data_IF_005467266515
#
_entry.id   IF_005467266515
#
_cell.length_a   1.000
_cell.length_b   1.000
_cell.length_c   1.000
_cell.angle_alpha   90.00
_cell.angle_beta   90.00
_cell.angle_gamma   90.00
#
_symmetry.space_group_name_H-M   'P 1'
#
loop_
_entity.id
_entity.type
_entity.pdbx_description
1 polymer ?
#
# COMPACT_ATOMS: atom_id res chain seq x y z
N UNK A 1 -28.70 -42.07 -65.99
CA UNK A 1 -29.58 -42.19 -65.51
C UNK A 1 -28.81 -42.43 -63.50
N UNK A 2 -28.94 -41.63 -62.71
CA UNK A 2 -30.58 -41.66 -61.99
C UNK A 2 -30.52 -43.40 -61.59
N UNK A 3 -30.22 -43.19 -60.15
CA UNK A 3 -31.09 -42.71 -59.03
C UNK A 3 -30.73 -42.62 -57.44
N UNK A 4 -30.85 -41.42 -56.81
CA UNK A 4 -31.31 -41.21 -55.26
C UNK A 4 -31.66 -42.31 -55.00
N UNK A 5 -30.87 -43.12 -53.34
CA UNK A 5 -31.86 -43.31 -52.51
C UNK A 5 -31.21 -42.59 -51.17
N UNK A 6 -32.39 -41.55 -50.54
CA UNK A 6 -32.07 -40.96 -49.08
C UNK A 6 -32.60 -42.02 -48.39
N UNK A 7 -31.41 -42.21 -47.10
CA UNK A 7 -32.15 -42.64 -45.87
C UNK A 7 -31.55 -41.72 -44.83
N UNK A 8 -33.12 -40.97 -44.48
CA UNK A 8 -32.81 -40.19 -42.77
C UNK A 8 -33.42 -40.71 -41.69
N UNK A 9 -32.64 -40.47 -40.98
CA UNK A 9 -32.48 -40.93 -39.76
C UNK A 9 -33.10 -39.46 -38.88
N UNK A 10 -34.10 -39.71 -38.26
CA UNK A 10 -34.11 -38.47 -37.43
C UNK A 10 -34.78 -39.14 -35.99
N UNK A 11 -34.30 -38.47 -35.09
CA UNK A 11 -33.95 -38.63 -33.31
C UNK A 11 -33.14 -38.04 -32.84
N UNK A 12 -32.88 -37.01 -31.65
CA UNK A 12 -34.30 -36.64 -30.82
C UNK A 12 -34.02 -35.70 -29.91
N UNK A 13 -34.27 -33.97 -30.37
CA UNK A 13 -33.59 -33.14 -28.99
C UNK A 13 -34.47 -33.29 -28.09
N UNK A 14 -33.41 -33.48 -27.02
CA UNK A 14 -33.69 -32.64 -25.53
C UNK A 14 -34.01 -31.83 -25.07
N UNK A 15 -34.57 -30.76 -25.60
CA UNK A 15 -34.78 -29.38 -25.02
C UNK A 15 -34.86 -29.60 -23.30
N UNK A 16 -33.74 -29.52 -22.68
CA UNK A 16 -34.01 -29.31 -21.43
C UNK A 16 -35.07 -27.76 -21.04
N UNK A 17 -36.20 -27.53 -20.82
CA UNK A 17 -36.60 -26.42 -20.43
C UNK A 17 -35.87 -26.15 -18.79
N UNK A 18 -35.21 -25.66 -18.84
CA UNK A 18 -35.03 -24.51 -17.31
C UNK A 18 -35.90 -23.74 -16.79
N UNK A 19 -37.11 -23.98 -16.51
CA UNK A 19 -37.72 -23.21 -15.45
C UNK A 19 -37.13 -22.16 -15.02
N UNK A 20 -37.00 -20.73 -15.58
CA UNK A 20 -36.85 -19.17 -15.21
C UNK A 20 -37.99 -19.21 -14.64
N UNK A 21 -37.83 -18.97 -13.14
CA UNK A 21 -38.46 -18.76 -11.78
C UNK A 21 -38.33 -17.25 -11.72
N UNK A 22 -39.38 -16.41 -11.99
CA UNK A 22 -39.11 -15.39 -12.33
C UNK A 22 -38.17 -14.62 -10.62
N UNK A 23 -37.31 -14.22 -10.27
CA UNK A 23 -36.56 -13.28 -9.22
C UNK A 23 -37.66 -12.05 -9.39
N UNK A 24 -38.83 -11.74 -8.42
CA UNK A 24 -39.21 -10.50 -8.01
C UNK A 24 -38.20 -10.57 -6.48
N UNK A 25 -37.92 -9.33 -6.25
CA UNK A 25 -37.04 -8.94 -5.19
C UNK A 25 -37.37 -9.52 -4.01
N UNK A 26 -36.48 -9.24 -3.09
CA UNK A 26 -36.47 -9.17 -1.50
C UNK A 26 -34.98 -8.78 -1.31
N UNK A 27 -35.10 -7.46 -0.29
CA UNK A 27 -34.46 -6.40 -0.06
C UNK A 27 -33.07 -7.30 0.71
N UNK A 28 -31.76 -6.11 0.38
CA UNK A 28 -30.45 -6.78 1.40
C UNK A 28 -30.75 -6.66 2.85
N UNK A 29 -30.97 -7.69 3.27
CA UNK A 29 -30.99 -8.29 4.38
C UNK A 29 -29.37 -7.89 5.50
N UNK A 30 -29.93 -7.00 6.28
CA UNK A 30 -28.40 -6.81 6.90
C UNK A 30 -27.56 -7.94 7.70
N UNK A 31 -26.87 -8.42 7.38
CA UNK A 31 -26.48 -9.45 7.67
C UNK A 31 -25.65 -9.52 9.46
N UNK A 32 -26.88 -9.45 10.37
CA UNK A 32 -27.24 -9.38 11.35
C UNK A 32 -26.21 -10.92 12.12
N UNK A 33 -24.99 -11.11 11.51
CA UNK A 33 -24.31 -12.29 12.14
C UNK A 33 -23.08 -11.78 12.45
N UNK A 34 -22.58 -10.62 12.31
CA UNK A 34 -21.24 -9.58 13.41
C UNK A 34 -21.64 -9.43 14.50
N UNK A 35 -21.91 -10.92 15.79
CA UNK A 35 -22.06 -10.92 17.01
C UNK A 35 -20.84 -11.19 17.61
N UNK A 36 -19.71 -10.82 18.04
CA UNK A 36 -19.25 -10.96 18.98
C UNK A 36 -17.76 -12.04 18.48
N UNK A 37 -16.56 -11.64 17.16
CA UNK A 37 -15.32 -11.53 17.36
C UNK A 37 -15.16 -10.18 17.79
N UNK A 38 -14.10 -9.99 19.01
CA UNK A 38 -13.20 -9.12 19.27
C UNK A 38 -11.82 -9.37 18.30
N UNK A 39 -12.38 -9.08 17.18
CA UNK A 39 -11.38 -8.55 15.90
C UNK A 39 -10.13 -7.60 15.98
N UNK A 40 -8.83 -8.03 17.00
CA UNK A 40 -8.44 -6.95 17.06
C UNK A 40 -8.12 -6.17 15.52
N UNK A 41 -8.17 -5.16 15.71
CA UNK A 41 -7.93 -3.41 15.13
C UNK A 41 -6.42 -3.63 14.44
N UNK A 42 -6.33 -3.79 12.78
CA UNK A 42 -5.59 -3.52 12.35
C UNK A 42 -4.89 -2.34 11.68
N UNK A 43 -6.15 -1.41 11.56
CA UNK A 43 -6.07 0.32 10.89
C UNK A 43 -5.60 0.58 12.26
N UNK A 44 -5.07 1.66 11.77
CA UNK A 44 -4.61 2.69 12.51
C UNK A 44 -5.51 3.48 13.02
N UNK A 45 -5.03 4.40 14.66
CA UNK A 45 -6.04 4.94 15.20
C UNK A 45 -5.96 5.94 14.36
N UNK A 46 -6.98 7.34 14.09
CA UNK A 46 -7.63 8.60 13.77
C UNK A 46 -7.48 9.28 15.19
N UNK A 47 -6.35 9.99 15.15
CA UNK A 47 -6.47 11.18 16.41
C UNK A 47 -6.87 12.29 16.55
N UNK A 48 -6.55 13.31 17.24
CA UNK A 48 -7.15 14.68 16.65
C UNK A 48 -6.73 15.13 15.63
N UNK A 49 -7.31 16.24 15.13
CA UNK A 49 -7.01 17.44 14.29
C UNK A 49 -7.39 16.90 12.51
N UNK A 50 -7.75 15.06 12.09
CA UNK A 50 -8.03 14.84 11.35
C UNK A 50 -9.20 14.78 11.08
N UNK A 51 -10.17 15.66 10.62
CA UNK A 51 -11.57 15.60 9.72
C UNK A 51 -11.44 14.36 9.04
N UNK A 52 -12.10 13.10 9.04
CA UNK A 52 -12.47 12.04 8.05
C UNK A 52 -13.66 12.27 7.24
N UNK A 53 -14.24 13.59 7.48
CA UNK A 53 -15.51 13.80 6.68
C UNK A 53 -15.21 14.68 5.53
N UNK A 54 -14.44 14.82 5.74
CA UNK A 54 -13.40 15.99 4.39
C UNK A 54 -12.90 14.65 3.46
N UNK A 55 -13.78 14.76 2.06
CA UNK A 55 -12.50 13.99 1.09
C UNK A 55 -11.24 14.27 0.57
N UNK A 56 -11.00 15.49 0.53
CA UNK A 56 -9.68 15.86 0.20
C UNK A 56 -8.48 15.63 1.37
N UNK A 57 -9.06 15.59 2.52
CA UNK A 57 -7.95 15.38 3.26
C UNK A 57 -8.16 14.13 4.36
N UNK A 58 -8.94 14.34 5.43
CA UNK A 58 -8.76 12.93 6.23
C UNK A 58 -9.75 11.51 5.85
N UNK A 59 -10.34 11.87 5.06
CA UNK A 59 -11.08 10.65 4.34
C UNK A 59 -10.39 9.86 3.52
N UNK A 60 -8.85 10.53 2.98
CA UNK A 60 -7.77 9.84 2.06
C UNK A 60 -7.76 8.55 3.02
N UNK A 61 -7.45 8.72 3.72
CA UNK A 61 -6.73 7.76 4.95
C UNK A 61 -7.73 6.21 4.90
N UNK A 62 -9.16 6.15 5.31
CA UNK A 62 -9.93 5.46 4.85
C UNK A 62 -10.82 4.61 3.89
N UNK A 63 -11.12 3.68 4.05
CA UNK A 63 -12.31 3.36 2.94
C UNK A 63 -13.61 4.45 2.62
N UNK A 64 -13.33 4.76 1.84
CA UNK A 64 -14.58 5.91 0.73
C UNK A 64 -15.95 4.75 0.31
N UNK A 65 -16.96 5.13 0.95
CA UNK A 65 -18.25 4.71 0.75
C UNK A 65 -18.33 4.63 -1.42
N UNK A 66 -18.58 4.07 -1.66
CA UNK A 66 -19.10 3.46 -3.03
C UNK A 66 -17.93 2.99 -3.77
N UNK A 67 -16.49 3.25 -3.29
CA UNK A 67 -15.33 3.13 -4.42
C UNK A 67 -14.82 1.85 -3.60
N UNK A 68 -14.28 1.22 -4.81
CA UNK A 68 -13.40 0.00 -4.53
C UNK A 68 -12.32 0.04 -3.76
N UNK A 69 -12.87 -0.14 -2.45
CA UNK A 69 -11.23 -0.16 -1.40
C UNK A 69 -10.22 1.14 -1.69
N UNK A 70 -10.36 1.98 -1.16
CA UNK A 70 -9.75 3.40 -1.55
C UNK A 70 -9.56 4.12 -0.14
N UNK A 71 -8.92 4.17 0.61
CA UNK A 71 -7.95 4.78 1.40
C UNK A 71 -6.41 4.45 1.33
N UNK A 72 -5.87 5.15 2.09
CA UNK A 72 -4.28 5.31 2.24
C UNK A 72 -3.79 3.86 2.90
N UNK A 73 -4.65 3.54 4.17
CA UNK A 73 -4.36 2.19 4.69
C UNK A 73 -4.52 1.08 3.91
N UNK A 74 -5.32 0.95 3.23
CA UNK A 74 -6.05 -0.30 2.47
C UNK A 74 -5.13 -0.60 1.50
N UNK A 75 -4.52 0.86 0.63
CA UNK A 75 -3.67 0.85 -0.03
C UNK A 75 -2.11 0.13 0.41
N UNK A 76 -1.94 0.79 1.17
CA UNK A 76 -0.39 -0.28 2.04
C UNK A 76 -0.89 -1.36 1.93
N UNK A 77 -1.93 -2.19 2.17
CA UNK A 77 -1.86 -3.33 2.47
C UNK A 77 -2.22 -3.71 0.84
N UNK A 78 -2.56 -3.43 0.46
CA UNK A 78 -2.47 -3.76 -1.44
C UNK A 78 -0.76 -3.48 -1.50
N UNK A 79 -0.38 -3.16 -1.65
CA UNK A 79 0.68 -2.38 -2.07
C UNK A 79 1.91 -3.47 -1.27
N UNK A 80 1.46 -3.90 -0.02
CA UNK A 80 2.85 -4.81 0.62
C UNK A 80 2.26 -6.55 -0.08
N UNK A 81 0.75 -6.63 -0.21
CA UNK A 81 0.41 -7.72 -0.56
C UNK A 81 1.17 -8.27 -2.05
N UNK A 82 1.12 -6.96 -2.86
CA UNK A 82 1.37 -6.96 -4.31
C UNK A 82 3.27 -7.41 -4.24
N UNK A 83 3.91 -6.48 -3.66
CA UNK A 83 5.09 -7.10 -3.52
C UNK A 83 5.30 -8.40 -3.16
N UNK A 84 4.53 -8.89 -1.69
CA UNK A 84 5.04 -10.28 -1.38
C UNK A 84 4.07 -11.33 -2.19
N UNK A 85 3.49 -11.32 -2.91
CA UNK A 85 3.28 -12.21 -4.56
C UNK A 85 3.06 -11.74 -6.00
N UNK A 86 4.31 -10.52 -6.53
CA UNK A 86 4.37 -10.10 -7.33
C UNK A 86 4.76 -11.29 -8.52
N UNK A 87 5.30 -12.31 -8.06
CA UNK A 87 5.45 -13.47 -8.99
C UNK A 87 4.49 -14.58 -9.40
N UNK A 88 3.20 -13.82 -8.63
CA UNK A 88 2.07 -14.75 -9.01
C UNK A 88 0.99 -13.91 -10.19
N UNK A 89 2.15 -12.53 -10.65
CA UNK A 89 1.00 -11.41 -11.69
C UNK A 89 1.86 -11.61 -12.98
N UNK A 90 2.48 -12.61 -12.86
CA UNK A 90 3.69 -12.75 -14.36
C UNK A 90 4.81 -11.32 -14.51
N UNK A 91 4.58 -10.61 -13.59
CA UNK A 91 5.96 -9.57 -12.85
C UNK A 91 7.38 -11.05 -12.69
N UNK A 92 8.01 -10.92 -13.76
CA UNK A 92 9.20 -11.74 -14.06
C UNK A 92 10.33 -11.03 -13.26
N UNK A 93 9.52 -9.92 -12.97
CA UNK A 93 10.52 -7.91 -12.49
C UNK A 93 10.76 -8.13 -11.09
N UNK A 94 10.17 -8.83 -9.73
CA UNK A 94 9.82 -9.30 -8.41
C UNK A 94 12.10 -9.04 -8.22
N UNK A 95 12.75 -9.36 -9.09
CA UNK A 95 13.99 -9.31 -9.01
C UNK A 95 14.64 -7.86 -10.04
N UNK A 96 14.26 -7.73 -10.48
CA UNK A 96 15.08 -6.21 -11.10
C UNK A 96 14.39 -4.84 -10.63
N UNK A 97 13.10 -5.05 -9.95
CA UNK A 97 12.47 -3.73 -9.43
C UNK A 97 13.07 -3.65 -8.19
N UNK A 98 13.47 -4.75 -7.26
CA UNK A 98 13.86 -5.02 -6.00
C UNK A 98 15.42 -4.54 -6.26
N UNK A 99 16.22 -5.08 -7.15
CA UNK A 99 17.48 -4.35 -7.28
C UNK A 99 17.44 -2.90 -7.38
N UNK A 100 16.52 -2.05 -7.86
CA UNK A 100 16.14 -0.87 -8.46
C UNK A 100 16.56 -0.38 -6.51
N UNK A 101 16.20 -0.32 -5.35
CA UNK A 101 16.31 0.02 -3.85
C UNK A 101 16.83 -1.30 -3.49
N UNK A 102 17.29 -2.19 -3.34
CA UNK A 102 17.75 -2.61 -2.49
C UNK A 102 19.15 -3.50 -3.19
N UNK A 103 20.16 -4.32 -2.27
CA UNK A 103 20.97 -4.97 -2.49
C UNK A 103 20.29 -6.57 -2.22
N UNK A 104 20.23 -7.53 -2.98
CA UNK A 104 19.92 -8.83 -3.81
C UNK A 104 20.25 -9.66 -2.05
N UNK A 105 21.13 -9.47 -0.98
CA UNK A 105 21.59 -10.00 -0.21
C UNK A 105 20.29 -9.45 0.45
N UNK A 106 19.68 -8.44 0.76
CA UNK A 106 18.84 -7.97 1.54
C UNK A 106 17.36 -8.41 1.53
N UNK A 107 17.23 -9.21 0.36
CA UNK A 107 15.47 -9.90 0.26
C UNK A 107 14.88 -10.49 1.20
N UNK A 108 15.43 -11.85 2.06
CA UNK A 108 15.24 -12.14 2.99
C UNK A 108 14.52 -11.10 4.28
N UNK A 109 15.46 -10.17 4.40
CA UNK A 109 15.43 -9.07 5.63
C UNK A 109 14.31 -8.30 5.57
N UNK A 110 13.68 -8.10 3.80
CA UNK A 110 12.89 -7.24 3.27
C UNK A 110 11.91 -7.93 3.64
N UNK A 111 11.41 -9.08 2.90
CA UNK A 111 10.49 -9.95 3.10
C UNK A 111 9.81 -10.01 4.21
N UNK A 112 10.88 -10.33 5.18
CA UNK A 112 10.35 -10.20 6.71
C UNK A 112 9.81 -9.10 7.14
N UNK A 113 10.07 -8.07 6.84
CA UNK A 113 9.39 -6.44 6.92
C UNK A 113 8.17 -6.57 6.43
N UNK A 114 7.61 -6.57 5.31
CA UNK A 114 7.15 -6.39 4.81
C UNK A 114 6.12 -7.51 4.84
N UNK A 115 6.67 -8.76 5.58
CA UNK A 115 5.25 -9.81 6.08
C UNK A 115 4.76 -9.62 7.50
N UNK A 116 5.37 -8.68 8.05
CA UNK A 116 5.68 -8.54 9.57
C UNK A 116 4.30 -7.24 9.26
N UNK A 117 4.88 -5.93 8.28
CA UNK A 117 3.64 -5.21 8.12
C UNK A 117 2.45 -5.55 7.91
N UNK A 118 2.11 -6.41 6.79
CA UNK A 118 1.30 -7.03 5.68
C UNK A 118 0.44 -8.60 7.08
N UNK A 119 1.10 -8.29 8.12
CA UNK A 119 0.33 -9.69 9.79
C UNK A 119 0.62 -10.91 8.55
N UNK A 120 1.02 -11.07 7.55
CA UNK A 120 1.70 -12.26 7.07
C UNK A 120 0.61 -12.87 6.39
N UNK A 121 0.15 -11.78 5.39
CA UNK A 121 -0.92 -11.65 4.58
C UNK A 121 -2.46 -11.59 4.31
N UNK A 122 -2.55 -11.49 5.92
CA UNK A 122 -3.88 -10.75 6.68
C UNK A 122 -4.34 -9.81 5.67
N UNK A 123 -5.57 -10.14 5.17
CA UNK A 123 -6.41 -9.00 4.55
C UNK A 123 -6.33 -7.75 4.96
N UNK A 124 -6.29 -7.73 6.21
CA UNK A 124 -6.44 -6.39 7.23
C UNK A 124 -4.75 -5.87 7.85
N UNK A 125 -4.25 -6.55 7.69
CA UNK A 125 -2.52 -6.23 7.97
C UNK A 125 -2.39 -6.51 9.55
N UNK A 126 -1.03 -6.22 9.86
CA UNK A 126 -0.67 -6.71 11.51
C UNK A 126 -1.60 -5.94 12.28
N UNK A 127 -2.04 -6.48 13.59
CA UNK A 127 -2.65 -6.78 14.59
C UNK A 127 -1.88 -5.39 15.19
N UNK A 128 -0.64 -5.61 15.11
CA UNK A 128 0.15 -3.94 15.75
C UNK A 128 -0.19 -2.74 14.78
N UNK A 129 -0.51 -2.88 13.78
CA UNK A 129 -0.99 -1.67 12.93
C UNK A 129 -2.10 -1.11 13.70
N UNK A 130 -2.54 -1.42 14.65
CA UNK A 130 -3.84 -0.90 15.42
C UNK A 130 -3.75 0.07 16.09
N UNK A 131 -2.21 -0.30 16.78
CA UNK A 131 -1.71 0.47 18.01
C UNK A 131 -0.90 2.41 17.61
N UNK A 132 -0.38 2.14 16.36
CA UNK A 132 -0.05 3.91 15.56
C UNK A 132 -1.50 4.40 15.38
N UNK A 133 -1.09 5.98 15.93
CA UNK A 133 -1.79 7.30 15.95
C UNK A 133 -1.81 7.78 14.90
N UNK A 134 -2.56 8.12 13.83
CA UNK A 134 -2.18 9.12 13.18
C UNK A 134 -3.07 10.67 13.45
N UNK A 135 -2.14 11.38 13.45
CA UNK A 135 -3.10 12.76 14.55
C UNK A 135 -2.54 14.29 13.40
N UNK A 136 -3.82 14.95 13.31
CA UNK A 136 -3.10 16.45 12.64
C UNK A 136 -2.58 17.12 13.50
N UNK A 137 -2.94 17.14 14.12
CA UNK A 137 -2.04 18.20 15.46
C UNK A 137 -0.68 18.19 15.53
N UNK A 138 -0.02 19.17 15.34
CA UNK A 138 1.60 19.25 15.12
C UNK A 138 1.48 19.72 16.81
N UNK A 139 1.67 18.61 17.83
CA UNK A 139 2.45 19.43 18.94
C UNK A 139 3.46 19.09 19.44
N UNK A 140 4.40 20.25 19.44
CA UNK A 140 5.64 20.49 19.17
C UNK A 140 5.86 19.29 21.16
N UNK A 141 6.21 18.44 21.35
CA UNK A 141 7.17 18.24 22.63
C UNK A 141 8.11 19.12 23.07
N UNK A 142 8.11 19.34 24.03
CA UNK A 142 9.23 20.01 24.88
C UNK A 142 10.05 20.97 24.45
N UNK A 143 9.18 22.18 23.22
CA UNK A 143 9.88 23.65 23.68
C UNK A 143 11.03 23.10 21.51
N UNK A 144 11.26 21.87 21.56
CA UNK A 144 11.10 21.53 20.05
C UNK A 144 10.42 22.58 18.80
N UNK A 145 10.67 22.57 17.59
CA UNK A 145 10.31 23.52 16.58
C UNK A 145 9.18 22.04 16.26
N UNK A 146 7.67 22.81 16.34
CA UNK A 146 6.42 22.00 15.55
C UNK A 146 7.14 20.80 14.00
N UNK A 147 7.08 19.45 13.92
CA UNK A 147 8.22 18.85 13.02
C UNK A 147 7.16 19.67 11.59
N UNK A 148 5.84 19.63 11.23
CA UNK A 148 5.55 20.53 10.22
C UNK A 148 6.04 21.77 9.91
N UNK A 149 6.40 22.55 10.70
CA UNK A 149 6.58 23.62 10.44
C UNK A 149 8.35 23.85 9.66
N UNK A 150 8.59 22.40 9.40
CA UNK A 150 9.72 22.42 8.88
C UNK A 150 9.69 22.27 7.51
N UNK A 151 10.15 23.32 6.44
CA UNK A 151 9.74 23.22 5.27
C UNK A 151 10.06 21.56 4.76
N UNK A 152 8.90 20.91 3.77
CA UNK A 152 9.31 19.82 2.89
C UNK A 152 8.72 18.41 3.93
N UNK A 153 8.36 18.85 5.27
CA UNK A 153 7.90 17.77 6.29
C UNK A 153 6.47 17.53 5.64
N UNK A 154 6.04 15.95 5.05
CA UNK A 154 4.95 15.57 4.56
C UNK A 154 4.32 14.58 5.68
N UNK A 155 4.89 13.89 6.53
CA UNK A 155 4.67 13.14 7.85
C UNK A 155 5.90 13.21 8.72
N UNK A 156 5.40 12.87 9.57
CA UNK A 156 6.32 12.19 11.01
C UNK A 156 6.05 11.43 12.13
N UNK A 157 7.07 10.59 12.44
CA UNK A 157 6.49 9.30 13.49
C UNK A 157 7.21 9.86 14.84
N UNK A 158 6.43 10.01 15.76
CA UNK A 158 7.27 10.04 17.54
C UNK A 158 6.82 8.92 17.87
N UNK A 159 7.63 8.91 19.21
CA UNK A 159 7.61 7.18 19.63
C UNK A 159 7.94 6.29 18.98
N UNK A 160 8.61 6.12 18.22
CA UNK A 160 9.06 4.94 17.46
C UNK A 160 9.71 4.07 17.78
N UNK A 161 10.22 4.20 18.91
CA UNK A 161 10.59 3.06 20.03
C UNK A 161 10.08 2.32 20.95
N UNK A 162 8.71 2.82 21.10
CA UNK A 162 7.40 2.34 21.83
C UNK A 162 6.13 1.30 20.89
N UNK A 163 5.59 0.75 22.23
CA UNK A 163 4.41 0.15 21.60
C UNK A 163 2.83 0.62 21.02
N UNK A 164 2.96 2.22 21.21
CA UNK A 164 2.01 2.90 20.39
C UNK A 164 2.23 3.88 19.81
N UNK A 165 3.45 4.39 18.87
CA UNK A 165 4.25 5.53 18.19
C UNK A 165 2.37 6.60 17.43
N UNK A 166 3.50 7.71 17.36
CA UNK A 166 2.20 8.45 16.65
C UNK A 166 2.65 9.34 15.37
N UNK A 167 2.22 9.08 14.50
CA UNK A 167 2.32 9.64 13.32
C UNK A 167 1.64 11.22 13.20
N UNK A 168 2.36 11.98 12.88
CA UNK A 168 1.77 13.72 13.01
C UNK A 168 1.86 13.39 11.24
N UNK A 169 0.07 14.20 10.91
CA UNK A 169 0.54 14.74 9.40
C UNK A 169 0.08 15.74 8.71
N UNK A 170 1.02 16.13 8.30
CA UNK A 170 1.25 17.82 7.87
C UNK A 170 -0.03 18.14 6.88
N UNK A 171 0.12 19.37 6.58
CA UNK A 171 -0.64 19.88 5.44
C UNK A 171 -0.26 19.65 4.41
N UNK A 172 1.09 19.51 4.52
CA UNK A 172 1.70 18.90 3.14
C UNK A 172 1.37 17.53 2.54
N UNK A 173 0.65 16.65 3.13
CA UNK A 173 0.43 15.50 2.57
C UNK A 173 -0.65 15.31 2.06
N UNK A 174 -1.82 16.48 2.34
CA UNK A 174 -2.68 16.66 1.71
C UNK A 174 -2.78 16.20 -0.02
N UNK A 175 -1.63 16.62 -0.49
CA UNK A 175 -1.33 16.80 -2.09
C UNK A 175 -1.44 15.62 -2.50
N UNK A 176 -0.92 14.75 -1.82
CA UNK A 176 -0.60 13.57 -2.79
C UNK A 176 -2.42 12.94 -2.79
N UNK A 177 -2.03 12.54 -4.06
CA UNK A 177 -3.19 11.72 -4.51
C UNK A 177 -3.71 10.20 -3.42
N UNK A 178 -4.66 9.67 -3.83
CA UNK A 178 -4.50 8.34 -3.39
C UNK A 178 -5.00 7.62 -4.58
N UNK A 179 -4.95 5.97 -5.06
CA UNK A 179 -4.72 5.50 -6.09
C UNK A 179 -5.65 6.00 -7.03
N UNK A 180 -7.11 5.85 -6.57
CA UNK A 180 -8.22 6.24 -7.91
C UNK A 180 -8.25 7.61 -8.11
N UNK A 181 -6.84 8.22 -7.45
CA UNK A 181 -6.91 9.71 -8.21
C UNK A 181 -5.61 10.13 -9.35
N UNK A 182 -5.10 9.17 -9.08
CA UNK A 182 -3.51 8.93 -9.50
C UNK A 182 -3.47 8.41 -11.02
N UNK A 183 -3.08 9.31 -12.21
CA UNK A 183 -2.97 8.84 -13.62
C UNK A 183 -1.74 8.08 -13.89
N UNK A 184 -1.21 7.34 -13.71
CA UNK A 184 -0.31 6.55 -12.99
C UNK A 184 0.10 5.45 -14.79
N UNK A 185 -0.92 5.45 -14.78
CA UNK A 185 -0.20 4.35 -16.01
C UNK A 185 0.16 4.74 -17.51
N UNK A 186 -0.33 6.30 -17.77
CA UNK A 186 0.03 6.64 -18.80
C UNK A 186 1.52 7.50 -18.69
N UNK A 187 2.05 7.33 -17.41
CA UNK A 187 3.73 7.28 -17.77
C UNK A 187 4.44 6.10 -17.57
N UNK A 188 6.02 6.17 -18.51
CA UNK A 188 6.64 5.18 -18.71
C UNK A 188 7.61 5.09 -17.65
N UNK A 189 8.01 6.12 -16.92
CA UNK A 189 9.15 6.67 -16.07
C UNK A 189 8.65 6.69 -14.40
N UNK A 190 9.45 6.45 -13.49
CA UNK A 190 9.83 6.34 -12.02
C UNK A 190 9.25 7.96 -11.82
N UNK A 191 8.16 8.41 -11.39
CA UNK A 191 8.75 9.55 -10.91
C UNK A 191 7.85 9.75 -10.15
N UNK A 192 8.13 11.09 -9.09
CA UNK A 192 7.81 11.95 -7.75
C UNK A 192 5.78 12.02 -7.81
N UNK A 193 5.61 11.66 -9.29
CA UNK A 193 3.99 12.34 -9.55
C UNK A 193 3.54 10.40 -9.43
N UNK A 194 3.91 9.59 -9.37
CA UNK A 194 3.65 8.22 -8.93
C UNK A 194 3.25 8.20 -7.40
N UNK A 195 4.23 8.80 -6.79
CA UNK A 195 3.83 9.26 -4.97
C UNK A 195 2.19 9.56 -4.81
N UNK A 196 1.76 8.19 -4.37
CA UNK A 196 0.53 8.14 -3.66
C UNK A 196 0.06 8.21 -1.90
N UNK A 197 -0.50 8.56 -1.34
CA UNK A 197 -0.82 9.40 0.09
C UNK A 197 -0.50 7.46 0.87
N UNK A 198 -0.72 6.53 0.32
CA UNK A 198 -0.66 5.31 0.68
C UNK A 198 1.40 4.97 0.82
N UNK A 199 1.70 5.23 -0.22
CA UNK A 199 3.22 5.45 -0.12
C UNK A 199 4.20 5.92 0.69
N UNK A 200 3.52 7.19 1.04
CA UNK A 200 4.01 8.26 2.20
C UNK A 200 3.45 7.04 4.29
N UNK A 201 2.18 6.58 3.89
CA UNK A 201 1.52 6.13 4.93
C UNK A 201 2.77 4.57 5.67
N UNK A 202 3.36 4.00 4.30
CA UNK A 202 4.13 2.79 4.98
C UNK A 202 5.29 3.03 4.85
N UNK A 203 5.67 4.10 4.25
CA UNK A 203 7.74 5.07 4.29
C UNK A 203 7.43 5.28 6.55
N UNK A 204 6.26 5.96 6.71
CA UNK A 204 6.19 6.26 8.57
C UNK A 204 5.95 4.78 8.96
N UNK A 205 5.51 3.63 8.68
CA UNK A 205 5.22 2.44 9.18
C UNK A 205 6.65 2.49 9.07
N UNK A 206 7.40 2.16 8.71
CA UNK A 206 9.03 1.50 8.82
C UNK A 206 9.92 2.21 9.45
N UNK A 207 9.79 3.43 10.39
CA UNK A 207 10.10 3.91 11.08
C UNK A 207 10.26 3.28 12.55
N UNK A 208 8.84 3.05 12.99
CA UNK A 208 8.33 2.07 13.87
C UNK A 208 9.15 0.68 14.13
N UNK A 209 10.39 1.36 15.09
CA UNK A 209 11.59 0.25 15.56
C UNK A 209 10.98 -0.76 16.57
N UNK A 210 10.07 -0.06 17.31
CA UNK A 210 9.94 -1.35 18.37
C UNK A 210 8.92 -2.79 17.72
N UNK A 211 8.49 -2.00 16.55
CA UNK A 211 7.45 -3.11 15.84
C UNK A 211 8.61 -4.13 14.89
N UNK A 212 9.20 -3.60 14.52
CA UNK A 212 10.28 -4.14 13.52
C UNK A 212 11.27 -4.60 14.01
N UNK A 213 11.92 -4.38 15.18
CA UNK A 213 13.36 -4.26 15.98
C UNK A 213 13.94 -5.76 15.76
N UNK A 214 13.01 -6.66 16.09
CA UNK A 214 13.74 -8.04 16.03
C UNK A 214 13.96 -8.15 14.36
N UNK A 215 13.59 -7.32 13.76
CA UNK A 215 14.21 -8.09 12.14
C UNK A 215 15.12 -7.50 11.56
N UNK A 216 16.00 -6.12 11.77
CA UNK A 216 16.90 -4.81 10.71
C UNK A 216 17.70 -5.27 11.47
N UNK A 217 18.19 -5.23 12.75
CA UNK A 217 19.14 -5.59 13.79
C UNK A 217 19.54 -3.85 13.75
N UNK A 218 18.95 -2.76 13.51
CA UNK A 218 19.44 -1.28 13.39
C UNK A 218 18.06 -0.35 12.81
N UNK A 219 17.77 0.51 13.35
CA UNK A 219 16.90 1.84 13.04
C UNK A 219 16.53 1.85 11.45
N UNK A 220 15.22 2.11 10.73
CA UNK A 220 15.22 2.49 9.56
C UNK A 220 15.09 4.00 10.25
N UNK A 221 15.78 5.05 8.79
CA UNK A 221 15.78 6.13 9.13
C UNK A 221 15.32 6.94 7.61
N UNK A 222 15.57 8.23 7.62
CA UNK A 222 14.93 8.74 6.19
C UNK A 222 16.42 9.11 5.84
N UNK A 223 17.41 9.40 6.17
CA UNK A 223 18.90 9.46 5.54
C UNK A 223 19.77 8.90 6.40
N UNK A 224 21.08 8.32 5.75
CA UNK A 224 21.87 7.50 5.70
C UNK A 224 22.76 7.99 5.29
N UNK A 225 24.13 8.94 5.60
CA UNK A 225 25.08 9.80 5.22
C UNK A 225 25.36 11.27 5.34
N UNK A 226 26.03 11.54 4.35
CA UNK A 226 26.05 13.27 4.50
C UNK A 226 24.72 13.25 3.73
N UNK A 227 24.56 15.24 4.15
CA UNK A 227 23.19 15.82 3.09
C UNK A 227 22.96 15.44 1.93
N UNK A 228 24.35 15.40 1.13
CA UNK A 228 23.94 15.38 -0.59
C UNK A 228 23.77 13.52 -0.73
N UNK A 229 23.67 12.20 0.22
CA UNK A 229 23.45 11.38 -0.01
C UNK A 229 22.28 10.76 0.65
N UNK A 230 21.74 11.61 1.18
CA UNK A 230 20.20 11.86 1.53
C UNK A 230 19.14 10.85 1.07
N UNK A 231 19.27 9.37 1.52
CA UNK A 231 17.97 8.83 0.89
C UNK A 231 16.89 8.77 0.78
N UNK A 232 16.44 10.21 0.67
CA UNK A 232 14.62 10.71 0.53
C UNK A 232 15.21 11.47 -1.15
N UNK A 233 13.51 10.84 -1.34
CA UNK A 233 12.85 11.49 -2.52
C UNK A 233 13.52 10.09 -3.79
N UNK A 234 12.67 10.01 -4.82
CA UNK A 234 12.99 8.75 -5.69
C UNK A 234 14.77 9.06 -6.08
N UNK A 235 14.90 10.03 -6.90
CA UNK A 235 16.42 10.56 -7.44
C UNK A 235 17.26 9.70 -6.78
N UNK A 236 17.41 10.19 -5.14
CA UNK A 236 18.44 9.64 -4.13
C UNK A 236 18.36 8.58 -3.73
N UNK A 237 16.87 7.69 -3.55
CA UNK A 237 16.95 6.49 -3.20
C UNK A 237 17.64 5.36 -4.71
N UNK A 238 17.15 5.94 -5.71
CA UNK A 238 17.42 5.43 -7.09
C UNK A 238 19.04 5.46 -7.40
N UNK A 239 19.83 6.64 -7.46
CA UNK A 239 20.95 6.92 -7.96
C UNK A 239 21.61 6.55 -6.82
N UNK A 240 21.83 7.88 -5.66
CA UNK A 240 22.41 8.24 -5.03
C UNK A 240 22.85 7.78 -3.71
N UNK A 241 22.10 6.87 -2.77
CA UNK A 241 22.12 5.97 -1.78
C UNK A 241 23.09 4.78 -2.26
N UNK A 242 23.90 4.84 -1.71
CA UNK A 242 25.09 3.54 -1.20
C UNK A 242 24.05 2.60 -0.99
N UNK A 243 23.55 1.41 -1.64
CA UNK A 243 22.60 0.60 -1.84
C UNK A 243 22.56 -0.77 -0.48
N UNK A 244 24.12 -0.41 0.44
CA UNK A 244 24.48 -1.26 1.93
C UNK A 244 23.49 -0.48 3.00
N UNK A 245 22.99 0.98 2.65
CA UNK A 245 22.01 1.82 3.65
C UNK A 245 20.82 1.39 3.21
N UNK A 246 20.25 0.83 2.20
CA UNK A 246 18.89 0.90 1.58
C UNK A 246 17.92 -0.12 2.61
N UNK A 247 18.61 -1.06 3.62
CA UNK A 247 17.62 -2.27 4.39
C UNK A 247 17.20 -1.09 5.60
N UNK A 248 17.87 0.58 6.11
CA UNK A 248 17.29 0.67 6.91
C UNK A 248 17.19 1.90 6.37
N UNK A 249 16.66 2.67 5.18
CA UNK A 249 16.19 4.13 4.53
C UNK A 249 14.58 3.47 4.37
N UNK A 250 13.88 4.68 4.59
CA UNK A 250 12.13 4.38 4.77
C UNK A 250 12.01 4.52 3.14
N UNK A 251 12.55 5.51 2.63
CA UNK A 251 11.67 5.63 1.11
C UNK A 251 12.34 4.82 0.51
N UNK A 252 13.61 3.90 0.25
CA UNK A 252 13.80 2.53 0.11
C UNK A 252 12.50 1.45 -0.16
N UNK A 253 12.13 1.51 1.07
CA UNK A 253 10.71 0.07 1.08
C UNK A 253 9.45 1.12 0.30
N UNK A 254 9.51 2.36 0.46
CA UNK A 254 8.40 3.35 -0.07
C UNK A 254 8.46 2.90 -1.53
N UNK A 255 9.61 3.49 -2.16
CA UNK A 255 9.44 3.47 -3.49
C UNK A 255 9.30 2.17 -4.05
N UNK A 256 10.08 1.16 -3.33
CA UNK A 256 10.26 -0.46 -4.41
C UNK A 256 8.76 -0.68 -3.87
N UNK A 257 7.66 -0.92 -2.99
CA UNK A 257 6.29 -0.81 -2.97
C UNK A 257 5.69 0.05 -4.00
N UNK A 258 5.86 1.59 -4.56
CA UNK A 258 5.20 2.18 -5.54
C UNK A 258 5.35 1.57 -6.69
N UNK A 259 6.67 1.41 -7.02
CA UNK A 259 7.08 0.37 -8.27
C UNK A 259 6.25 -1.01 -8.58
N UNK A 260 6.48 -1.26 -7.63
CA UNK A 260 5.76 -2.86 -7.89
C UNK A 260 4.00 -2.51 -8.36
N UNK A 261 3.86 -1.61 -6.95
CA UNK A 261 2.27 -1.46 -6.86
C UNK A 261 1.78 -1.24 -8.39
N UNK A 262 2.26 0.07 -8.84
CA UNK A 262 2.04 0.14 -10.11
C UNK A 262 2.22 -0.21 -11.21
N UNK A 263 3.24 -1.06 -11.10
CA UNK A 263 3.28 -2.57 -12.08
C UNK A 263 2.56 -3.36 -12.56
N UNK A 264 2.04 -4.08 -10.98
CA UNK A 264 0.77 -4.92 -11.19
C UNK A 264 -0.16 -4.50 -11.48
N UNK A 265 -0.64 -2.65 -11.65
CA UNK A 265 -1.71 -2.35 -11.67
C UNK A 265 -2.14 -1.77 -13.09
N UNK A 266 -1.06 -1.34 -13.41
CA UNK A 266 -0.98 -1.18 -14.72
C UNK A 266 -0.19 -2.02 -15.98
N UNK A 267 0.23 -3.10 -15.87
CA UNK A 267 0.75 -4.43 -16.23
C UNK A 267 2.09 -4.08 -16.87
N UNK A 268 2.82 -2.95 -16.45
CA UNK A 268 3.93 -2.82 -16.89
C UNK A 268 5.16 -2.44 -15.99
N UNK A 269 6.74 -2.75 -16.66
CA UNK A 269 7.60 -2.08 -15.93
C UNK A 269 8.27 -0.97 -16.59
N UNK A 270 8.16 0.12 -15.29
CA UNK A 270 8.53 1.77 -15.66
C UNK A 270 10.33 1.65 -15.61
N UNK A 271 10.88 2.83 -16.80
CA UNK A 271 12.04 2.56 -16.28
C UNK A 271 12.26 3.69 -15.54
N UNK A 272 13.61 4.16 -15.23
CA UNK A 272 14.34 4.81 -14.22
C UNK A 272 13.97 6.18 -14.48
N UNK A 273 14.19 6.81 -12.90
CA UNK A 273 13.80 8.11 -13.22
C UNK A 273 14.63 8.86 -14.45
N UNK A 274 14.22 10.25 -14.32
CA UNK A 274 14.94 11.06 -15.55
C UNK A 274 15.70 11.96 -14.56
#
# INVERSE_FOLDING_TARGET
MHFLSSLALATSTCLVLANAVPLQGTSATPSLLARNRLSKRTNPIIGEGIDTTDPDRGAKLLPREGLPQSGAFDNVQQMLNYALTATNYGINSDSEIFTHYFLESHRDRVKRILQKLSGNLKESGADELGQITFQGVDTPNNGDDAGCAKQGTIMYTEYYDTEAPVTVVCEDAWVYPDRDDAEACDSDEMSDELRILASIVVHEYTHWDWFLKSIHGGEIVDTHGTEEASGYGLTNVYYDLDKKYALYNADSYAWYLTEVFWSVLCAKSFKAPD
#
